data_IF_633312903427
#
_entry.id   IF_633312903427
#
_cell.length_a   1.000
_cell.length_b   1.000
_cell.length_c   1.000
_cell.angle_alpha   90.00
_cell.angle_beta   90.00
_cell.angle_gamma   90.00
#
_symmetry.space_group_name_H-M   'P 1'
#
loop_
_entity.id
_entity.type
_entity.pdbx_description
1 polymer ?
#
# COMPACT_ATOMS: atom_id res chain seq x y z
N UNK A 1 28.65 13.81 -49.21
CA UNK A 1 27.83 14.58 -48.47
C UNK A 1 27.04 13.37 -47.00
N UNK A 2 26.96 13.87 -45.93
CA UNK A 2 26.57 12.91 -44.97
C UNK A 2 24.68 13.64 -44.27
N UNK A 3 24.21 12.38 -45.22
CA UNK A 3 22.66 12.53 -44.67
C UNK A 3 22.70 12.62 -43.34
N UNK A 4 22.28 13.30 -42.72
CA UNK A 4 21.85 13.56 -41.38
C UNK A 4 20.92 12.41 -40.60
N UNK A 5 21.43 11.43 -39.75
CA UNK A 5 20.25 10.62 -39.61
C UNK A 5 19.01 11.56 -38.52
N UNK A 6 17.90 11.31 -39.48
CA UNK A 6 16.94 11.78 -38.89
C UNK A 6 16.43 11.12 -37.76
N UNK A 7 16.69 10.86 -36.26
CA UNK A 7 16.40 10.27 -35.55
C UNK A 7 15.13 10.23 -35.02
N UNK A 8 13.64 10.19 -35.65
CA UNK A 8 12.62 9.48 -35.21
C UNK A 8 12.76 8.63 -34.20
N UNK A 9 11.86 8.97 -33.34
CA UNK A 9 11.77 7.41 -32.51
C UNK A 9 10.62 6.82 -33.17
N UNK A 10 10.99 5.45 -33.57
CA UNK A 10 10.30 4.78 -34.13
C UNK A 10 9.77 3.68 -33.48
N UNK A 11 8.36 2.75 -33.50
CA UNK A 11 7.79 2.17 -32.34
C UNK A 11 8.68 0.97 -32.04
N UNK A 12 9.78 0.51 -32.57
CA UNK A 12 10.35 -0.92 -32.44
C UNK A 12 11.52 -0.02 -32.06
N UNK A 13 11.75 1.02 -31.66
CA UNK A 13 13.18 1.42 -31.00
C UNK A 13 12.44 1.85 -29.47
N UNK A 14 10.92 1.87 -29.44
CA UNK A 14 10.49 1.89 -27.91
C UNK A 14 11.12 0.62 -26.85
N UNK A 15 11.89 0.81 -26.50
CA UNK A 15 12.36 -0.42 -24.86
C UNK A 15 11.84 -0.10 -24.11
N UNK A 16 11.04 -0.72 -22.92
CA UNK A 16 10.98 -0.47 -21.12
C UNK A 16 12.62 -0.26 -20.75
N UNK A 17 12.60 0.38 -19.88
CA UNK A 17 13.46 0.98 -18.87
C UNK A 17 13.41 -0.34 -17.86
N UNK A 18 12.38 -0.81 -17.28
CA UNK A 18 12.42 -1.69 -16.28
C UNK A 18 11.36 -3.14 -17.14
N UNK A 19 11.64 -4.03 -16.81
CA UNK A 19 10.93 -5.82 -17.68
C UNK A 19 10.18 -6.17 -16.33
N UNK A 20 8.94 -6.12 -17.11
CA UNK A 20 7.66 -6.68 -16.29
C UNK A 20 8.49 -8.24 -16.26
N UNK A 21 8.08 -8.89 -15.19
CA UNK A 21 7.95 -9.99 -14.44
C UNK A 21 7.52 -11.05 -14.96
N UNK A 22 7.39 -12.23 -15.36
CA UNK A 22 7.07 -13.65 -16.09
C UNK A 22 6.70 -13.89 -14.62
N UNK A 23 5.37 -14.69 -15.43
CA UNK A 23 4.40 -15.22 -14.12
C UNK A 23 5.37 -17.19 -14.50
N UNK A 24 4.94 -17.63 -12.97
CA UNK A 24 5.78 -19.18 -12.95
C UNK A 24 5.12 -19.57 -13.64
N UNK A 25 5.98 -20.43 -14.52
CA UNK A 25 4.84 -21.79 -14.99
C UNK A 25 5.53 -22.87 -13.98
N UNK A 26 4.32 -23.65 -13.63
CA UNK A 26 4.70 -25.19 -13.58
C UNK A 26 4.68 -25.88 -13.57
N UNK A 27 4.67 -27.69 -13.73
CA UNK A 27 4.28 -28.42 -14.54
C UNK A 27 4.98 -28.57 -15.75
N UNK A 28 5.87 -27.91 -16.16
CA UNK A 28 6.28 -27.63 -17.10
C UNK A 28 7.88 -27.92 -17.65
N UNK A 29 8.44 -28.87 -16.80
CA UNK A 29 10.18 -29.27 -16.47
C UNK A 29 10.67 -28.89 -15.60
N UNK A 30 11.27 -29.15 -15.26
CA UNK A 30 12.98 -29.02 -13.65
C UNK A 30 12.05 -28.95 -12.77
N UNK A 31 12.81 -28.35 -11.50
CA UNK A 31 12.37 -28.27 -9.79
C UNK A 31 10.53 -28.26 -9.85
N UNK A 32 10.02 -27.65 -10.44
CA UNK A 32 8.41 -28.25 -10.27
C UNK A 32 8.03 -28.54 -11.09
N UNK A 33 8.15 -29.54 -12.00
CA UNK A 33 7.26 -30.48 -13.11
C UNK A 33 6.70 -31.67 -12.52
N UNK A 34 6.85 -32.39 -11.96
CA UNK A 34 6.17 -33.76 -11.77
C UNK A 34 5.12 -33.53 -10.15
N UNK A 35 5.48 -32.61 -9.31
CA UNK A 35 5.11 -32.16 -8.06
C UNK A 35 4.39 -30.61 -7.74
N UNK A 36 4.57 -29.93 -9.03
CA UNK A 36 4.43 -28.45 -8.67
C UNK A 36 5.15 -27.89 -7.54
N UNK A 37 5.80 -28.92 -6.83
CA UNK A 37 6.34 -27.81 -5.39
C UNK A 37 5.75 -28.40 -4.24
N UNK A 38 4.61 -29.73 -4.49
CA UNK A 38 3.93 -29.90 -3.29
C UNK A 38 4.20 -31.04 -2.89
N UNK A 39 5.49 -31.21 -3.16
CA UNK A 39 6.06 -32.72 -2.94
C UNK A 39 5.70 -33.77 -3.34
N UNK A 40 5.05 -35.05 -2.38
CA UNK A 40 4.67 -36.56 -2.83
C UNK A 40 3.11 -36.69 -2.79
N UNK A 41 2.73 -37.78 -2.13
CA UNK A 41 1.11 -38.30 -2.14
C UNK A 41 0.78 -37.52 -1.02
N UNK A 42 -0.28 -37.03 -0.34
CA UNK A 42 -0.70 -37.06 0.57
C UNK A 42 -1.63 -35.75 0.56
N UNK A 43 -2.42 -35.02 1.50
CA UNK A 43 -3.29 -34.51 1.67
C UNK A 43 -3.44 -32.74 1.54
N UNK A 44 -1.89 -32.28 1.68
CA UNK A 44 -1.55 -30.86 0.75
C UNK A 44 -1.03 -30.98 -0.97
N UNK A 45 -1.06 -32.29 -1.10
CA UNK A 45 -1.09 -32.50 -2.57
C UNK A 45 -2.18 -32.40 -3.61
N UNK A 46 -3.38 -33.11 -3.30
CA UNK A 46 -4.51 -33.01 -3.61
C UNK A 46 -5.30 -31.81 -3.87
N UNK A 47 -6.09 -31.72 -5.16
CA UNK A 47 -6.98 -30.57 -5.40
C UNK A 47 -8.14 -30.36 -4.53
N UNK A 48 -8.08 -29.23 -4.26
CA UNK A 48 -9.40 -28.56 -3.26
C UNK A 48 -9.05 -28.61 -2.15
N UNK A 49 -7.37 -29.45 -1.12
CA UNK A 49 -7.28 -28.76 -0.10
C UNK A 49 -6.72 -28.07 0.57
N UNK A 50 -8.34 -27.07 0.64
CA UNK A 50 -8.50 -25.60 1.70
C UNK A 50 -8.18 -25.54 2.98
N UNK A 51 -7.41 -26.18 3.80
CA UNK A 51 -7.43 -26.81 4.98
C UNK A 51 -7.55 -25.20 5.97
N UNK A 52 -8.19 -25.00 7.21
CA UNK A 52 -8.81 -24.20 7.93
C UNK A 52 -7.46 -23.53 8.08
N UNK A 53 -7.05 -22.14 8.17
CA UNK A 53 -6.31 -21.49 9.17
C UNK A 53 -6.56 -21.74 10.94
N UNK A 54 -5.12 -22.09 10.86
CA UNK A 54 -5.44 -22.18 13.25
C UNK A 54 -5.88 -20.92 13.06
N UNK A 55 -5.21 -19.79 12.93
CA UNK A 55 -6.29 -18.56 13.22
C UNK A 55 -7.58 -17.96 13.20
N UNK A 56 -8.00 -18.74 12.62
CA UNK A 56 -9.83 -18.70 12.51
C UNK A 56 -10.36 -19.20 14.16
N UNK A 57 -9.41 -20.53 14.70
CA UNK A 57 -9.18 -20.70 16.04
C UNK A 57 -9.38 -19.76 17.24
N UNK A 58 -8.12 -19.40 17.09
CA UNK A 58 -7.43 -18.09 17.85
C UNK A 58 -8.36 -16.87 17.92
N UNK A 59 -9.16 -16.64 16.88
CA UNK A 59 -10.05 -15.62 16.38
C UNK A 59 -11.06 -15.94 17.08
N UNK A 60 -11.60 -16.71 17.14
CA UNK A 60 -12.96 -17.53 18.00
C UNK A 60 -13.15 -17.40 19.12
N UNK A 61 -11.62 -17.47 19.50
CA UNK A 61 -11.51 -17.48 21.39
C UNK A 61 -11.74 -15.88 21.94
N UNK A 62 -11.53 -15.00 20.83
CA UNK A 62 -11.27 -13.56 20.92
C UNK A 62 -12.80 -13.35 21.34
N UNK A 63 -13.06 -11.88 22.13
CA UNK A 63 -14.62 -11.42 22.46
C UNK A 63 -15.07 -10.51 21.01
N UNK A 64 -15.76 -10.41 20.45
CA UNK A 64 -16.17 -9.45 19.19
C UNK A 64 -15.52 -8.08 19.72
N UNK A 65 -14.99 -7.25 18.41
CA UNK A 65 -14.56 -5.85 19.06
C UNK A 65 -16.08 -5.09 18.81
N UNK A 66 -16.73 -4.57 20.07
CA UNK A 66 -17.74 -3.89 20.17
C UNK A 66 -17.50 -2.51 19.68
N UNK A 67 -18.24 -1.83 18.91
CA UNK A 67 -18.24 -0.18 18.60
C UNK A 67 -17.42 -0.44 17.40
N UNK A 68 -16.77 -1.59 16.84
CA UNK A 68 -16.06 -1.25 15.61
C UNK A 68 -16.53 -0.15 14.74
N UNK A 69 -17.89 -0.94 14.17
CA UNK A 69 -18.53 -0.31 12.90
C UNK A 69 -18.32 1.51 13.19
N UNK A 70 -19.12 2.06 14.29
CA UNK A 70 -18.85 3.03 14.97
C UNK A 70 -18.12 3.98 14.38
N UNK A 71 -18.12 4.48 13.55
CA UNK A 71 -17.39 6.29 12.98
C UNK A 71 -17.29 6.91 13.62
N UNK A 72 -16.93 7.34 14.96
CA UNK A 72 -16.31 8.48 15.83
C UNK A 72 -15.90 9.74 15.22
N UNK A 73 -16.25 10.59 15.95
CA UNK A 73 -15.88 12.04 15.05
C UNK A 73 -14.23 11.61 15.94
N UNK A 74 -12.99 12.09 14.70
CA UNK A 74 -11.57 12.31 14.65
C UNK A 74 -11.63 13.24 16.20
N UNK A 75 -10.75 12.93 16.88
CA UNK A 75 -10.04 13.77 17.94
C UNK A 75 -9.28 15.41 17.26
N UNK A 76 -9.62 16.21 17.73
CA UNK A 76 -9.55 17.35 17.14
C UNK A 76 -7.56 17.64 17.37
N UNK A 77 -6.80 17.91 16.38
CA UNK A 77 -5.27 17.91 16.32
C UNK A 77 -5.23 19.52 17.70
N UNK A 78 -4.54 19.27 18.26
CA UNK A 78 -4.78 19.93 19.31
C UNK A 78 -2.89 20.53 19.48
N UNK A 79 -3.12 22.21 19.15
CA UNK A 79 -2.09 22.58 18.84
C UNK A 79 -2.03 23.96 20.24
N UNK A 80 -0.55 23.84 20.22
CA UNK A 80 -0.22 24.84 21.70
C UNK A 80 -0.18 25.79 21.25
N UNK A 81 -0.39 26.94 21.62
CA UNK A 81 0.21 28.55 21.74
C UNK A 81 1.41 29.06 21.02
N UNK A 82 2.50 28.29 21.67
CA UNK A 82 4.06 28.39 21.68
C UNK A 82 4.19 28.30 20.20
N UNK A 83 3.17 28.03 19.14
CA UNK A 83 3.56 26.91 17.91
C UNK A 83 2.31 28.16 16.96
N UNK A 84 2.19 29.17 16.96
CA UNK A 84 0.95 30.42 17.04
C UNK A 84 2.38 31.55 16.95
N UNK A 85 2.32 31.37 15.12
CA UNK A 85 3.32 32.90 15.24
C UNK A 85 1.96 34.34 14.80
N UNK A 86 2.08 35.26 15.07
CA UNK A 86 1.16 36.08 14.68
C UNK A 86 2.57 37.06 13.55
N UNK A 87 1.58 37.16 12.03
CA UNK A 87 2.57 37.75 10.86
C UNK A 87 1.57 39.21 10.61
N UNK A 88 1.59 40.72 10.86
CA UNK A 88 1.56 41.90 10.94
C UNK A 88 0.45 42.18 11.82
N UNK A 89 0.80 41.70 13.06
CA UNK A 89 -0.13 41.97 13.93
C UNK A 89 -1.71 41.20 14.00
N UNK A 90 -1.63 40.04 13.23
CA UNK A 90 -2.61 39.39 13.31
C UNK A 90 -2.15 37.63 13.81
N UNK A 91 -3.25 37.14 13.93
CA UNK A 91 -2.79 35.72 14.52
C UNK A 91 -2.69 34.62 13.00
N UNK A 92 -1.89 33.68 12.80
CA UNK A 92 -1.86 32.94 11.59
C UNK A 92 -2.79 32.27 11.33
N UNK A 93 -3.85 32.38 10.10
CA UNK A 93 -5.09 31.30 9.86
C UNK A 93 -4.76 29.96 9.79
N UNK A 94 -6.06 29.32 9.84
CA UNK A 94 -5.64 27.85 10.26
C UNK A 94 -4.88 27.31 8.94
N UNK A 95 -5.26 27.93 7.74
CA UNK A 95 -4.90 27.61 6.48
C UNK A 95 -3.47 27.54 6.51
N UNK A 96 -2.73 28.41 6.85
CA UNK A 96 -1.10 28.61 7.10
C UNK A 96 -0.45 27.91 7.59
N UNK A 97 -1.08 27.80 8.59
CA UNK A 97 -1.05 26.47 10.33
C UNK A 97 -0.62 25.28 9.36
N UNK A 98 -1.49 24.70 8.62
CA UNK A 98 -1.34 23.51 8.13
C UNK A 98 -0.42 23.37 6.58
N UNK A 99 -0.31 24.22 6.40
CA UNK A 99 0.60 24.35 4.94
C UNK A 99 2.10 24.28 5.59
N UNK A 100 2.34 24.99 6.81
CA UNK A 100 3.70 25.03 7.23
C UNK A 100 4.31 23.82 8.34
N UNK A 101 3.15 23.33 9.04
CA UNK A 101 3.02 22.18 9.63
C UNK A 101 2.77 20.96 9.34
N UNK A 102 2.25 20.79 8.15
CA UNK A 102 1.77 20.03 7.43
C UNK A 102 0.53 18.79 7.55
N UNK A 103 0.10 19.69 8.56
CA UNK A 103 -1.00 19.05 8.90
C UNK A 103 -2.41 18.70 7.92
N UNK A 104 -2.74 17.28 7.62
CA UNK A 104 -3.93 17.51 6.95
C UNK A 104 -5.14 16.83 7.60
N UNK A 105 -6.36 17.07 6.90
CA UNK A 105 -7.49 16.25 7.23
C UNK A 105 -8.05 16.52 8.59
N UNK A 106 -7.70 17.17 10.06
CA UNK A 106 -8.06 17.67 11.46
C UNK A 106 -8.34 18.80 11.64
N UNK A 107 -9.70 18.71 12.34
CA UNK A 107 -10.10 20.34 13.10
C UNK A 107 -8.84 20.85 13.81
N UNK A 108 -8.56 21.61 13.91
CA UNK A 108 -7.69 22.19 15.13
C UNK A 108 -7.82 22.67 15.80
N UNK A 109 -7.65 22.76 17.49
CA UNK A 109 -8.31 23.07 18.47
C UNK A 109 -6.65 23.82 18.91
N UNK A 110 -7.00 25.12 19.40
CA UNK A 110 -5.54 25.75 20.16
C UNK A 110 -6.18 25.93 21.52
N UNK A 111 -5.12 24.92 22.08
CA UNK A 111 -4.75 24.47 23.43
C UNK A 111 -3.71 25.85 24.41
#
# INVERSE_FOLDING_TARGET
MQAGKNKFMQIHNLKRQHKNKKDRLVGRGGKHAKTSGRGGKGQTARAGNKRRPELRDIIKKLPKNRGYQFKSKKKPFKLNKDKIISKEGKIETFSEIRKRLGIKGRHIVIK
#
